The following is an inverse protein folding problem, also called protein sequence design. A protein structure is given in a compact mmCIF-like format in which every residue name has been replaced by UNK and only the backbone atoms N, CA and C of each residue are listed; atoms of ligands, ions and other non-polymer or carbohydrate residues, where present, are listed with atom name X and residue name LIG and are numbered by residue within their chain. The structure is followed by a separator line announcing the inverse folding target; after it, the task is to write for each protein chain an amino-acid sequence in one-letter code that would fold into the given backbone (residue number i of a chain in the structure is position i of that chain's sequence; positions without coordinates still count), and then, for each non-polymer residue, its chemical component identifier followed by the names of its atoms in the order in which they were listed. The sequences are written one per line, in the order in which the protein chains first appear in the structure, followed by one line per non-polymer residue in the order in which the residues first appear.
data_IF_481930908783
#
_entry.id   IF_481930908783
#
_cell.length_a   1.000
_cell.length_b   1.000
_cell.length_c   1.000
_cell.angle_alpha   90.00
_cell.angle_beta   90.00
_cell.angle_gamma   90.00
#
_symmetry.space_group_name_H-M   'P 1'
#
loop_
_entity.id
_entity.type
_entity.pdbx_description
1 polymer ?
#
# COMPACT_ATOMS: atom_id res chain seq x y z
N UNK A 1 -45.33 -41.97 39.60
CA UNK A 1 -45.17 -40.77 38.72
C UNK A 1 -44.21 -40.07 38.45
N UNK A 2 -43.02 -40.03 39.49
CA UNK A 2 -41.93 -39.16 39.88
C UNK A 2 -40.70 -39.85 39.34
N UNK A 3 -40.50 -41.02 39.20
CA UNK A 3 -39.52 -41.67 38.73
C UNK A 3 -38.93 -41.48 36.94
N UNK A 4 -39.91 -40.83 36.38
CA UNK A 4 -39.84 -41.06 34.90
C UNK A 4 -39.12 -39.50 34.44
N UNK A 5 -39.61 -38.66 35.17
CA UNK A 5 -38.93 -37.46 34.65
C UNK A 5 -37.14 -36.58 35.16
N UNK A 6 -37.14 -37.63 36.21
CA UNK A 6 -35.68 -37.54 36.65
C UNK A 6 -34.52 -38.31 35.89
N UNK A 7 -35.33 -39.46 34.53
CA UNK A 7 -34.63 -40.08 33.83
C UNK A 7 -34.29 -39.44 32.12
N UNK A 8 -35.40 -38.44 32.28
CA UNK A 8 -35.53 -37.55 31.25
C UNK A 8 -34.75 -36.21 31.07
N UNK A 9 -34.05 -35.72 32.15
CA UNK A 9 -33.24 -34.61 32.77
C UNK A 9 -31.63 -35.51 32.53
N UNK A 10 -31.33 -36.51 33.48
CA UNK A 10 -30.32 -37.37 32.94
C UNK A 10 -29.78 -37.50 31.24
N UNK A 11 -30.89 -37.68 30.98
CA UNK A 11 -30.34 -37.88 28.96
C UNK A 11 -30.34 -36.71 28.70
N UNK A 12 -30.76 -35.25 28.77
CA UNK A 12 -30.84 -33.87 28.56
C UNK A 12 -29.36 -33.36 29.03
N UNK A 13 -28.01 -33.55 30.26
CA UNK A 13 -27.04 -33.26 30.61
C UNK A 13 -25.83 -33.80 30.07
N UNK A 14 -26.30 -35.48 29.89
CA UNK A 14 -25.26 -35.84 28.74
C UNK A 14 -25.07 -35.28 27.43
N UNK A 15 -26.43 -34.84 26.72
CA UNK A 15 -26.11 -34.06 25.38
C UNK A 15 -25.36 -33.30 25.02
N UNK A 16 -24.90 -32.72 26.10
CA UNK A 16 -24.74 -31.09 25.92
C UNK A 16 -22.93 -30.87 25.57
N UNK A 17 -22.18 -31.90 25.96
CA UNK A 17 -21.01 -31.70 25.84
C UNK A 17 -19.80 -32.14 24.23
N UNK A 18 -20.80 -32.71 23.39
CA UNK A 18 -20.71 -33.09 21.70
C UNK A 18 -21.00 -31.92 20.67
N UNK A 19 -20.60 -30.68 21.11
CA UNK A 19 -21.01 -29.88 20.21
C UNK A 19 -19.60 -29.72 19.54
N UNK A 20 -18.98 -30.08 18.07
CA UNK A 20 -17.65 -29.88 17.58
C UNK A 20 -17.04 -28.33 17.70
N UNK A 21 -16.52 -27.82 18.63
CA UNK A 21 -15.74 -26.71 18.59
C UNK A 21 -14.55 -26.37 17.24
N UNK A 22 -15.69 -25.20 16.37
CA UNK A 22 -14.83 -25.35 14.92
C UNK A 22 -13.60 -24.15 15.80
N UNK A 23 -12.53 -24.66 15.47
CA UNK A 23 -11.84 -22.99 15.40
C UNK A 23 -12.16 -22.38 14.37
N UNK A 24 -12.51 -21.00 15.18
CA UNK A 24 -12.71 -20.29 14.03
C UNK A 24 -11.37 -19.30 13.60
N UNK A 25 -11.07 -19.32 12.54
CA UNK A 25 -9.90 -18.84 12.10
C UNK A 25 -10.16 -16.98 11.30
N UNK A 26 -8.94 -16.79 11.99
CA UNK A 26 -9.55 -14.81 11.80
C UNK A 26 -8.98 -14.63 10.01
N UNK A 27 -9.82 -14.14 9.19
CA UNK A 27 -9.17 -13.86 7.95
C UNK A 27 -9.26 -12.51 7.85
N UNK A 28 -8.19 -11.76 7.25
CA UNK A 28 -8.28 -10.47 6.56
C UNK A 28 -8.43 -10.10 5.22
N UNK A 29 -9.04 -8.99 4.77
CA UNK A 29 -9.25 -9.06 3.13
C UNK A 29 -7.98 -8.23 2.91
N UNK A 30 -7.39 -8.87 1.73
CA UNK A 30 -6.10 -8.51 1.18
C UNK A 30 -6.16 -7.22 -0.17
N UNK A 31 -7.34 -8.04 -0.77
CA UNK A 31 -7.81 -6.76 -2.00
C UNK A 31 -8.52 -5.73 -1.78
N UNK A 32 -8.79 -4.64 -2.44
CA UNK A 32 -8.99 -3.17 -2.82
C UNK A 32 -10.81 -3.57 -1.92
N UNK A 33 -11.34 -4.96 -3.14
CA UNK A 33 -12.61 -4.65 -3.00
C UNK A 33 -12.45 -6.62 -3.24
N UNK A 34 -13.20 -7.28 -1.71
CA UNK A 34 -14.05 -8.99 -1.87
C UNK A 34 -15.13 -9.29 -2.21
N UNK A 35 -15.61 -9.73 -2.70
CA UNK A 35 -17.12 -9.58 -3.01
C UNK A 35 -17.61 -11.19 -2.15
N UNK A 36 -18.85 -11.25 -1.68
CA UNK A 36 -19.40 -12.37 -0.62
C UNK A 36 -20.20 -12.44 -1.92
N UNK A 37 -20.15 -14.17 -2.38
CA UNK A 37 -21.00 -14.37 -3.17
C UNK A 37 -21.88 -15.49 -2.58
N UNK A 38 -23.00 -16.06 -2.75
CA UNK A 38 -24.15 -16.80 -2.70
C UNK A 38 -24.06 -18.27 -2.56
N UNK A 39 -23.00 -18.50 -3.61
CA UNK A 39 -22.32 -20.03 -3.70
C UNK A 39 -20.82 -19.99 -4.50
N UNK A 40 -20.35 -20.62 -4.09
CA UNK A 40 -18.84 -20.93 -4.55
C UNK A 40 -18.45 -21.04 -5.89
N UNK A 41 -19.03 -20.15 -6.55
CA UNK A 41 -18.96 -19.74 -8.37
C UNK A 41 -18.75 -18.09 -8.25
N UNK A 42 -17.97 -18.20 -9.26
CA UNK A 42 -18.17 -16.59 -9.67
C UNK A 42 -19.24 -15.69 -10.97
N UNK A 43 -20.03 -16.69 -10.79
CA UNK A 43 -21.55 -16.16 -11.35
C UNK A 43 -22.71 -16.36 -10.71
N UNK A 44 -22.82 -16.61 -9.57
CA UNK A 44 -23.62 -16.47 -8.24
C UNK A 44 -24.02 -14.80 -8.16
N UNK A 45 -24.94 -14.72 -7.26
CA UNK A 45 -25.36 -13.33 -7.02
C UNK A 45 -24.63 -13.05 -5.79
N UNK A 46 -24.33 -11.18 -5.79
CA UNK A 46 -23.15 -11.26 -4.95
C UNK A 46 -24.03 -10.17 -3.41
N UNK A 47 -23.68 -11.38 -2.29
CA UNK A 47 -24.84 -10.79 -1.35
C UNK A 47 -24.56 -9.48 -0.29
N UNK A 48 -22.54 -9.61 -0.43
CA UNK A 48 -22.06 -8.32 0.04
C UNK A 48 -21.10 -8.16 -0.45
N UNK A 49 -20.33 -6.86 -0.38
CA UNK A 49 -18.82 -6.22 -0.66
C UNK A 49 -18.41 -5.89 1.03
N UNK A 50 -17.14 -6.50 0.54
CA UNK A 50 -16.08 -5.95 2.02
C UNK A 50 -14.92 -5.33 1.28
N UNK A 51 -14.64 -4.57 2.10
CA UNK A 51 -13.06 -3.49 1.71
C UNK A 51 -12.19 -4.34 2.56
N UNK A 52 -10.88 -3.42 1.40
CA UNK A 52 -9.37 -3.98 2.28
C UNK A 52 -9.29 -3.71 3.65
N UNK A 53 -8.68 -4.72 4.79
CA UNK A 53 -8.52 -4.79 5.86
C UNK A 53 -9.56 -5.15 7.14
N UNK A 54 -11.11 -5.31 6.14
CA UNK A 54 -11.93 -5.99 6.71
C UNK A 54 -12.05 -7.34 7.52
N UNK A 55 -12.11 -7.88 8.53
CA UNK A 55 -11.76 -8.59 9.19
C UNK A 55 -12.95 -9.66 9.85
N UNK A 56 -12.67 -10.83 9.55
CA UNK A 56 -14.09 -11.68 9.81
C UNK A 56 -13.54 -13.36 10.66
N UNK A 57 -14.43 -13.54 10.99
CA UNK A 57 -13.92 -15.50 11.60
C UNK A 57 -14.51 -15.88 10.35
N UNK A 58 -13.76 -17.29 9.90
CA UNK A 58 -14.83 -18.40 9.44
C UNK A 58 -14.62 -19.64 9.82
N UNK A 59 -14.93 -20.57 10.09
CA UNK A 59 -15.20 -21.85 10.92
C UNK A 59 -14.61 -22.56 9.85
N UNK A 60 -14.40 -22.47 8.92
CA UNK A 60 -13.85 -23.44 7.67
C UNK A 60 -13.37 -22.77 6.36
N UNK A 61 -12.06 -23.01 5.95
CA UNK A 61 -12.13 -23.17 4.47
C UNK A 61 -12.56 -24.20 3.79
N UNK A 62 -13.27 -24.02 2.56
CA UNK A 62 -13.64 -25.06 1.23
C UNK A 62 -12.96 -25.08 0.23
N UNK A 63 -11.67 -25.61 0.19
CA UNK A 63 -10.50 -25.16 -1.23
C UNK A 63 -10.29 -24.20 -1.26
N UNK A 64 -10.70 -23.26 -2.02
CA UNK A 64 -10.49 -21.83 -3.23
C UNK A 64 -11.96 -20.91 -2.25
N UNK A 65 -12.44 -21.35 -1.51
CA UNK A 65 -13.68 -20.40 -1.22
C UNK A 65 -13.62 -20.66 0.53
N UNK A 66 -14.06 -19.56 0.84
CA UNK A 66 -13.83 -19.54 2.48
C UNK A 66 -15.89 -18.74 2.58
N UNK A 67 -16.03 -19.90 3.73
CA UNK A 67 -17.41 -19.95 4.04
C UNK A 67 -17.68 -18.70 5.09
N UNK A 68 -18.36 -17.86 5.34
CA UNK A 68 -18.39 -16.87 6.38
C UNK A 68 -19.99 -16.70 6.15
N UNK A 69 -20.17 -16.47 7.36
CA UNK A 69 -21.91 -16.08 7.90
C UNK A 69 -21.48 -14.70 8.48
N UNK A 70 -22.52 -13.51 7.77
CA UNK A 70 -22.52 -11.98 8.07
C UNK A 70 -24.04 -12.06 7.93
N UNK A 71 -24.33 -11.16 9.35
CA UNK A 71 -26.00 -11.11 9.59
C UNK A 71 -27.09 -12.02 8.94
N UNK A 72 -26.51 -13.23 10.10
CA UNK A 72 -27.52 -14.77 9.89
C UNK A 72 -27.49 -15.07 8.12
N UNK A 73 -26.50 -14.70 7.44
CA UNK A 73 -26.98 -14.93 6.06
C UNK A 73 -25.00 -15.68 5.69
N UNK A 74 -25.25 -17.23 4.94
CA UNK A 74 -24.23 -17.52 4.78
C UNK A 74 -23.86 -17.09 2.90
N UNK A 75 -22.51 -17.03 3.00
CA UNK A 75 -21.88 -16.36 1.67
C UNK A 75 -20.60 -17.24 1.65
N UNK A 76 -19.74 -16.97 0.98
CA UNK A 76 -18.71 -17.44 0.19
C UNK A 76 -17.91 -16.43 -0.63
N UNK A 77 -16.55 -16.29 0.23
CA UNK A 77 -15.56 -15.03 -0.47
C UNK A 77 -14.47 -16.24 -0.93
N UNK A 78 -13.79 -15.55 -2.20
CA UNK A 78 -12.38 -16.44 -2.43
C UNK A 78 -11.28 -15.89 -1.86
N UNK A 79 -10.71 -17.49 -1.62
CA UNK A 79 -9.65 -17.70 -0.46
C UNK A 79 -8.46 -16.99 -1.00
N UNK A 80 -8.61 -16.80 -2.52
CA UNK A 80 -7.78 -15.54 -2.94
C UNK A 80 -7.20 -14.30 -2.45
N UNK A 81 -8.09 -13.87 -2.36
CA UNK A 81 -8.93 -12.28 -1.86
C UNK A 81 -8.37 -12.36 -0.24
N UNK A 82 -8.30 -13.39 0.64
CA UNK A 82 -8.44 -12.87 1.44
C UNK A 82 -6.93 -13.73 2.63
N UNK A 83 -6.45 -13.39 3.85
CA UNK A 83 -5.09 -13.78 4.15
C UNK A 83 -5.46 -13.80 5.68
N UNK A 84 -4.70 -14.29 6.22
CA UNK A 84 -4.61 -15.27 8.25
C UNK A 84 -3.88 -13.69 8.85
N UNK A 85 -3.12 -12.80 7.92
CA UNK A 85 -2.55 -11.79 8.51
C UNK A 85 -3.42 -10.39 7.84
N UNK A 86 -3.06 -8.76 8.58
CA UNK A 86 -3.82 -8.55 8.41
C UNK A 86 -2.80 -7.21 7.14
N UNK A 87 -3.38 -6.73 6.36
CA UNK A 87 -2.60 -6.02 5.10
C UNK A 87 -1.71 -5.21 5.63
N UNK A 88 -0.43 -5.15 5.27
CA UNK A 88 0.49 -3.72 6.00
C UNK A 88 -0.07 -3.10 4.77
N UNK A 89 0.46 -1.68 6.39
CA UNK A 89 0.24 -0.55 5.36
C UNK A 89 1.33 -0.20 4.44
N UNK A 90 1.24 0.82 3.73
CA UNK A 90 2.22 1.11 2.85
C UNK A 90 3.01 1.98 4.09
N UNK A 91 3.90 1.70 4.28
CA UNK A 91 4.75 2.58 5.27
C UNK A 91 5.40 3.55 4.27
N UNK A 92 5.19 4.64 3.95
CA UNK A 92 5.57 5.40 3.19
C UNK A 92 7.42 6.07 3.83
N UNK A 93 8.39 4.67 3.67
CA UNK A 93 9.77 5.21 3.73
C UNK A 93 10.24 4.94 2.33
N UNK A 94 9.75 6.06 1.91
CA UNK A 94 10.23 6.52 0.42
C UNK A 94 10.55 7.94 0.56
N UNK A 95 11.41 8.43 0.56
CA UNK A 95 11.60 10.29 0.46
C UNK A 95 11.19 10.49 -0.58
N UNK A 96 10.22 11.43 -0.78
CA UNK A 96 8.97 11.98 -1.35
C UNK A 96 9.59 12.31 -2.82
N UNK A 97 11.11 12.86 -3.14
CA UNK A 97 11.58 12.74 -4.04
C UNK A 97 12.04 11.49 -5.51
N UNK A 98 12.09 10.39 -4.62
CA UNK A 98 12.57 9.54 -5.32
C UNK A 98 11.22 8.69 -6.45
N UNK A 99 9.90 8.53 -6.15
CA UNK A 99 9.50 7.27 -6.19
C UNK A 99 7.51 7.99 -6.69
N UNK A 100 7.50 8.22 -8.09
CA UNK A 100 6.15 9.46 -8.37
C UNK A 100 5.78 7.82 -8.92
N UNK A 101 5.02 6.64 -7.67
CA UNK A 101 4.49 5.34 -8.48
C UNK A 101 3.39 5.39 -8.48
N UNK A 102 2.31 5.72 -9.17
CA UNK A 102 1.07 6.20 -9.57
C UNK A 102 0.72 4.41 -10.15
N UNK A 103 0.17 3.78 -9.27
CA UNK A 103 -0.52 2.47 -9.62
C UNK A 103 -1.66 2.51 -10.86
N UNK A 104 -0.96 2.41 -11.80
CA UNK A 104 -1.32 1.92 -13.14
C UNK A 104 -1.32 2.99 -14.40
N UNK A 105 0.18 3.55 -14.27
CA UNK A 105 0.68 4.07 -15.69
C UNK A 105 1.52 3.24 -16.63
N UNK A 106 1.07 2.54 -17.48
CA UNK A 106 2.02 2.11 -18.55
C UNK A 106 3.25 2.99 -19.00
N UNK A 107 4.27 2.86 -18.24
CA UNK A 107 5.07 4.62 -18.69
C UNK A 107 6.06 3.95 -19.83
N UNK A 108 5.24 4.59 -21.24
CA UNK A 108 6.91 4.54 -21.79
C UNK A 108 7.75 5.24 -21.32
N UNK A 109 8.74 5.72 -21.80
CA UNK A 109 9.91 6.12 -21.93
C UNK A 109 9.58 7.49 -22.48
N UNK A 110 9.67 8.93 -21.94
CA UNK A 110 10.12 9.31 -23.25
C UNK A 110 10.74 9.69 -24.24
N UNK A 111 10.10 10.22 -25.19
CA UNK A 111 11.10 10.21 -26.36
C UNK A 111 12.69 10.55 -26.23
N UNK A 112 12.89 11.76 -25.44
CA UNK A 112 14.30 12.02 -24.54
C UNK A 112 14.68 10.83 -24.04
N UNK A 113 14.02 9.94 -22.92
CA UNK A 113 14.93 9.12 -22.49
C UNK A 113 15.62 8.16 -23.08
N UNK A 114 14.28 7.47 -24.13
CA UNK A 114 14.69 6.67 -25.04
C UNK A 114 16.31 6.84 -25.84
N UNK A 115 15.74 8.15 -26.36
CA UNK A 115 17.10 8.74 -27.25
C UNK A 115 18.30 8.70 -26.54
N UNK A 116 18.29 9.07 -25.05
CA UNK A 116 19.70 8.87 -23.99
C UNK A 116 20.07 7.72 -23.80
N UNK A 117 19.29 6.88 -23.80
CA UNK A 117 19.94 5.46 -23.25
C UNK A 117 20.19 4.65 -24.56
N UNK A 118 19.40 4.89 -26.23
CA UNK A 118 20.28 4.26 -27.18
C UNK A 118 21.61 4.90 -27.40
N UNK A 119 21.99 6.29 -26.81
CA UNK A 119 23.21 7.08 -26.73
C UNK A 119 23.98 5.97 -25.43
N UNK A 120 23.90 5.07 -24.93
CA UNK A 120 24.71 4.98 -23.74
C UNK A 120 24.72 5.95 -22.35
N UNK A 121 23.49 6.87 -22.15
CA UNK A 121 23.81 8.03 -21.08
C UNK A 121 22.61 7.32 -19.95
N UNK A 122 23.31 6.34 -19.64
CA UNK A 122 22.45 5.48 -17.78
C UNK A 122 21.99 6.63 -17.03
N UNK A 123 21.72 6.79 -16.24
CA UNK A 123 20.96 7.67 -14.67
C UNK A 123 22.76 7.96 -14.10
N UNK A 124 23.26 6.52 -13.84
CA UNK A 124 24.71 6.06 -13.44
C UNK A 124 25.69 6.87 -13.94
N UNK A 125 25.88 7.15 -14.87
CA UNK A 125 26.72 7.67 -15.84
C UNK A 125 26.55 9.24 -16.07
N UNK A 126 25.46 9.64 -15.82
CA UNK A 126 25.13 10.98 -15.66
C UNK A 126 25.58 11.59 -13.96
N UNK A 127 25.10 10.56 -13.49
CA UNK A 127 26.13 11.20 -11.60
C UNK A 127 27.33 10.83 -11.94
N UNK A 128 27.68 10.32 -12.51
CA UNK A 128 29.45 9.89 -12.53
C UNK A 128 29.96 11.57 -13.10
N UNK A 129 29.38 11.56 -14.72
CA UNK A 129 29.57 12.71 -15.26
C UNK A 129 29.75 14.14 -14.18
N UNK A 130 28.31 14.31 -13.74
CA UNK A 130 28.58 15.60 -12.45
C UNK A 130 29.04 15.52 -11.20
N UNK A 131 29.61 13.99 -10.75
CA UNK A 131 30.29 14.01 -10.06
C UNK A 131 32.11 14.62 -10.33
N UNK A 132 32.29 14.43 -11.57
CA UNK A 132 33.36 14.40 -12.01
C UNK A 132 33.74 15.87 -12.80
N UNK A 133 32.57 16.53 -13.04
CA UNK A 133 32.60 17.48 -14.03
C UNK A 133 31.66 19.10 -13.29
N UNK A 134 31.80 19.31 -11.75
CA UNK A 134 31.53 20.35 -10.71
C UNK A 134 32.17 21.33 -11.78
N UNK A 135 31.77 22.17 -11.93
CA UNK A 135 32.32 23.46 -12.47
C UNK A 135 32.70 24.25 -11.29
N UNK A 136 33.99 24.92 -11.19
CA UNK A 136 34.12 25.63 -9.81
C UNK A 136 34.14 26.71 -9.92
N UNK A 137 32.89 27.34 -9.35
CA UNK A 137 32.24 28.76 -8.97
C UNK A 137 32.75 29.52 -8.22
N UNK A 138 33.91 29.30 -7.64
CA UNK A 138 34.71 29.68 -6.41
C UNK A 138 35.52 31.13 -6.55
N UNK A 139 35.72 31.56 -7.80
CA UNK A 139 36.46 32.66 -8.48
C UNK A 139 35.28 33.71 -8.56
N UNK A 140 33.65 33.30 -9.30
CA UNK A 140 32.61 34.21 -9.20
C UNK A 140 31.83 34.24 -8.00
N UNK A 141 32.07 33.39 -6.72
CA UNK A 141 31.39 33.62 -5.57
C UNK A 141 32.18 34.78 -5.03
N UNK A 142 33.88 34.69 -5.45
CA UNK A 142 34.80 35.81 -4.52
C UNK A 142 34.62 37.02 -4.96
N UNK A 143 34.17 37.50 -6.47
CA UNK A 143 34.01 38.67 -7.20
C UNK A 143 32.76 38.89 -6.89
N UNK A 144 31.01 37.96 -6.44
CA UNK A 144 30.35 38.60 -5.46
C UNK A 144 29.98 39.20 -4.62
N UNK A 145 31.31 38.57 -3.73
CA UNK A 145 31.54 38.81 -2.34
C UNK A 145 32.47 40.46 -2.14
N UNK A 146 32.51 40.49 -2.92
CA UNK A 146 33.53 41.96 -2.84
C UNK A 146 32.24 42.95 -3.12
N UNK A 147 31.59 43.68 -2.32
CA UNK A 147 30.65 44.53 -2.08
C UNK A 147 31.00 45.78 -2.35
N UNK A 148 31.01 46.21 -3.30
CA UNK A 148 31.68 47.89 -3.43
C UNK A 148 30.52 48.97 -2.60
N UNK A 149 31.67 49.42 -1.82
CA UNK A 149 30.71 50.73 -0.98
C UNK A 149 30.51 52.22 -1.74
N UNK A 150 29.01 52.11 -1.81
CA UNK A 150 28.55 52.83 -2.40
C UNK A 150 29.00 54.74 -2.51
N UNK A 151 29.47 54.98 -1.27
CA UNK A 151 30.75 56.05 -0.81
C UNK A 151 32.16 55.79 -2.20
N UNK A 152 32.54 55.15 -2.49
CA UNK A 152 33.62 54.82 -3.81
C UNK A 152 33.13 55.48 -5.12
N UNK A 153 31.60 54.71 -5.46
CA UNK A 153 30.76 55.29 -6.60
C UNK A 153 30.59 56.53 -6.48
N UNK A 154 30.23 57.39 -5.62
CA UNK A 154 29.81 58.39 -5.59
C UNK A 154 31.46 59.48 -5.41
N UNK A 155 32.44 59.15 -5.30
CA UNK A 155 33.47 59.78 -5.05
C UNK A 155 34.32 59.91 -6.70
N UNK A 156 34.15 58.39 -7.42
CA UNK A 156 34.27 58.34 -8.92
C UNK A 156 33.96 59.07 -9.42
N UNK A 157 32.67 58.86 -9.80
CA UNK A 157 32.00 59.82 -10.35
C UNK A 157 32.04 61.68 -10.49
N UNK A 158 32.27 61.91 -9.29
CA UNK A 158 32.68 63.26 -8.75
C UNK A 158 34.13 63.72 -9.68
N UNK A 159 34.83 63.06 -9.55
CA UNK A 159 36.29 62.78 -9.82
C UNK A 159 35.99 62.91 -11.51
N UNK A 160 35.49 62.15 -11.93
CA UNK A 160 35.16 62.61 -13.94
C UNK A 160 34.75 63.72 -14.01
N UNK A 161 34.05 64.75 -13.40
CA UNK A 161 33.23 66.03 -14.09
C UNK A 161 34.04 66.98 -13.34
N UNK A 162 35.55 67.20 -13.78
CA UNK A 162 36.44 68.09 -14.11
C UNK A 162 37.52 68.06 -15.41
#
# INVERSE_FOLDING_TARGET
MKHLFHSIIGIFLGALCAFPVFADSIYFVQSATAKVMSQPSFQSEVIATLKRGDKFNAPKRLGNWIKITRNGKQGYVSALLVANHAPLNKLEVVRAEDVAINNGVRRRASSFSSAAAARGLTKEDRKRADEENKADYSAVTKMESTLVKEDEVTHFVESEKK
#
